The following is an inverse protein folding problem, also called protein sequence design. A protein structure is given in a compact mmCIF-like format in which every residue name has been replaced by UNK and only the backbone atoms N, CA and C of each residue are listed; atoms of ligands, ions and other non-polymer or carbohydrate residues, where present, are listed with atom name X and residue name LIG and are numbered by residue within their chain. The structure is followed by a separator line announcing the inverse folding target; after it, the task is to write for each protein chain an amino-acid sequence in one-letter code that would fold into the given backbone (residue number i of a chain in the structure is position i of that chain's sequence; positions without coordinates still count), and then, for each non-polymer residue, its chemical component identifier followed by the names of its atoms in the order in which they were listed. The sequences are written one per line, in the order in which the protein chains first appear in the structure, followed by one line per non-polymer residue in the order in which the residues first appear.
data_IF_927808622608
#
_entry.id   IF_927808622608
#
_cell.length_a   1.000
_cell.length_b   1.000
_cell.length_c   1.000
_cell.angle_alpha   90.00
_cell.angle_beta   90.00
_cell.angle_gamma   90.00
#
_symmetry.space_group_name_H-M   'P 1'
#
loop_
_entity.id
_entity.type
_entity.pdbx_description
1 polymer ?
#
# COMPACT_ATOMS: atom_id res chain seq x y z
N UNK A 1 -31.24 -13.79 41.28
CA UNK A 1 -31.29 -14.28 39.86
C UNK A 1 -31.72 -13.51 39.21
N UNK A 2 -32.70 -12.15 39.42
CA UNK A 2 -33.63 -11.21 38.41
C UNK A 2 -32.90 -10.14 37.67
N UNK A 3 -31.56 -10.03 38.20
CA UNK A 3 -31.08 -9.05 37.33
C UNK A 3 -30.68 -9.00 36.65
N UNK A 4 -29.98 -10.78 36.34
CA UNK A 4 -29.23 -11.20 34.86
C UNK A 4 -30.34 -11.35 33.88
N UNK A 5 -31.50 -11.18 33.50
CA UNK A 5 -32.56 -11.51 32.71
C UNK A 5 -32.48 -9.99 31.91
N UNK A 6 -32.13 -9.13 32.69
CA UNK A 6 -32.88 -7.45 32.29
C UNK A 6 -31.74 -7.36 31.16
N UNK A 7 -30.95 -7.75 31.04
CA UNK A 7 -29.63 -7.49 30.73
C UNK A 7 -29.43 -7.73 28.97
N UNK A 8 -29.87 -8.55 29.22
CA UNK A 8 -30.23 -9.43 27.57
C UNK A 8 -31.23 -8.91 26.50
N UNK A 9 -32.33 -8.60 27.40
CA UNK A 9 -33.38 -7.66 26.77
C UNK A 9 -32.65 -6.48 26.06
N UNK A 10 -31.95 -5.50 26.93
CA UNK A 10 -31.27 -4.39 26.68
C UNK A 10 -30.60 -4.45 24.93
N UNK A 11 -29.90 -5.41 25.37
CA UNK A 11 -28.80 -6.05 23.57
C UNK A 11 -30.06 -6.43 23.30
N UNK A 12 -30.68 -7.33 23.15
CA UNK A 12 -31.91 -7.46 22.06
C UNK A 12 -32.66 -6.60 21.24
N UNK A 13 -32.90 -5.88 22.34
CA UNK A 13 -33.66 -4.62 21.66
C UNK A 13 -33.19 -3.45 20.82
N UNK A 14 -31.49 -3.12 21.43
CA UNK A 14 -30.49 -2.23 20.41
C UNK A 14 -30.33 -2.57 19.10
N UNK A 15 -31.10 -3.98 18.28
CA UNK A 15 -30.68 -5.09 17.57
C UNK A 15 -31.89 -5.19 16.40
N UNK A 16 -33.14 -4.72 17.36
CA UNK A 16 -33.89 -4.65 16.10
C UNK A 16 -34.83 -3.31 15.94
N UNK A 17 -34.40 -2.08 15.77
CA UNK A 17 -34.81 -0.68 15.32
C UNK A 17 -33.91 -0.05 14.32
N UNK A 18 -32.88 -0.48 13.46
CA UNK A 18 -31.95 -0.02 12.18
C UNK A 18 -32.61 0.21 11.22
N UNK A 19 -33.83 -0.58 10.98
CA UNK A 19 -35.03 -0.37 9.89
C UNK A 19 -35.97 0.88 10.26
N UNK A 20 -36.63 1.11 11.44
CA UNK A 20 -37.36 2.22 11.85
C UNK A 20 -37.21 3.48 10.75
N UNK A 21 -36.20 4.07 10.52
CA UNK A 21 -35.77 5.34 10.48
C UNK A 21 -35.89 5.37 8.79
N UNK A 22 -36.15 3.92 8.06
CA UNK A 22 -36.53 4.41 7.26
C UNK A 22 -37.70 5.32 6.31
N UNK A 23 -38.64 5.13 7.39
CA UNK A 23 -40.42 6.25 7.24
C UNK A 23 -40.10 8.09 7.04
N UNK A 24 -38.56 8.02 7.10
CA UNK A 24 -38.41 9.40 6.94
C UNK A 24 -37.52 10.00 5.62
N UNK A 25 -37.56 8.73 4.00
CA UNK A 25 -37.52 8.83 3.24
C UNK A 25 -38.17 8.31 2.21
N UNK A 26 -39.46 8.59 2.63
CA UNK A 26 -40.70 8.82 1.92
C UNK A 26 -40.89 10.48 1.23
N UNK A 27 -39.74 10.98 1.16
CA UNK A 27 -39.82 11.92 0.23
C UNK A 27 -40.57 11.83 -0.89
N UNK A 28 -41.81 11.88 -0.56
CA UNK A 28 -42.49 11.07 -2.09
C UNK A 28 -42.01 11.76 -3.94
N UNK A 29 -41.55 10.26 -4.25
CA UNK A 29 -41.58 10.37 -5.69
C UNK A 29 -42.28 11.27 -6.49
N UNK A 30 -43.71 11.53 -6.03
CA UNK A 30 -44.59 12.13 -6.40
C UNK A 30 -44.50 13.77 -6.50
N UNK A 31 -43.62 14.08 -5.37
CA UNK A 31 -43.31 15.40 -4.97
C UNK A 31 -41.71 16.33 -5.89
N UNK A 32 -40.92 14.62 -6.34
CA UNK A 32 -39.64 14.79 -7.01
C UNK A 32 -40.71 15.34 -8.16
N UNK A 33 -41.71 14.57 -8.83
CA UNK A 33 -42.17 14.17 -9.98
C UNK A 33 -42.93 16.03 -9.71
N UNK A 34 -43.75 16.67 -9.04
CA UNK A 34 -44.65 17.77 -9.46
C UNK A 34 -43.55 18.69 -9.27
N UNK A 35 -42.67 18.65 -8.29
CA UNK A 35 -41.23 19.71 -8.65
C UNK A 35 -40.41 19.74 -9.94
N UNK A 36 -40.42 18.55 -11.06
CA UNK A 36 -40.23 18.28 -12.59
C UNK A 36 -41.13 19.42 -13.11
N UNK A 37 -42.43 18.82 -12.90
CA UNK A 37 -43.66 19.59 -13.63
C UNK A 37 -43.48 21.34 -13.64
N UNK A 38 -43.14 21.47 -12.13
CA UNK A 38 -43.26 22.89 -11.90
C UNK A 38 -41.95 23.69 -13.10
N UNK A 39 -40.90 23.34 -12.79
CA UNK A 39 -39.83 23.59 -13.77
C UNK A 39 -39.88 23.23 -15.29
N UNK A 40 -40.97 22.63 -15.76
CA UNK A 40 -41.00 22.56 -17.36
C UNK A 40 -41.94 24.00 -17.61
N UNK A 41 -42.72 24.13 -16.76
CA UNK A 41 -43.58 25.31 -16.78
C UNK A 41 -43.21 26.39 -17.00
N UNK A 42 -42.18 26.49 -16.72
CA UNK A 42 -41.55 28.35 -16.60
C UNK A 42 -40.75 28.36 -18.38
N UNK A 43 -41.07 28.74 -18.67
CA UNK A 43 -40.54 29.10 -20.38
C UNK A 43 -39.33 30.03 -20.39
N UNK A 44 -38.04 29.24 -19.54
CA UNK A 44 -36.75 29.71 -19.47
C UNK A 44 -36.36 30.12 -20.94
N UNK A 45 -36.68 30.70 -21.54
CA UNK A 45 -35.91 31.08 -22.74
C UNK A 45 -34.27 30.78 -23.04
N UNK A 46 -33.89 29.73 -23.51
CA UNK A 46 -32.24 29.24 -23.31
C UNK A 46 -31.72 30.40 -24.14
N UNK A 47 -31.05 31.28 -23.77
CA UNK A 47 -30.29 32.09 -24.52
C UNK A 47 -29.07 31.60 -24.77
N UNK A 48 -28.94 31.43 -25.44
CA UNK A 48 -27.29 31.10 -25.91
C UNK A 48 -26.49 32.18 -25.94
N UNK A 49 -25.22 31.70 -25.07
CA UNK A 49 -24.32 33.21 -25.19
C UNK A 49 -23.14 32.47 -25.66
N UNK A 50 -22.65 33.18 -26.98
CA UNK A 50 -21.89 32.85 -28.06
C UNK A 50 -20.51 32.88 -27.26
N UNK A 51 -20.24 33.05 -26.17
CA UNK A 51 -18.74 33.44 -25.76
C UNK A 51 -18.34 32.08 -25.09
N UNK A 52 -19.46 31.68 -24.17
CA UNK A 52 -19.88 30.45 -23.20
C UNK A 52 -19.55 29.07 -24.23
N UNK A 53 -20.00 29.11 -25.24
CA UNK A 53 -20.12 28.17 -26.84
C UNK A 53 -18.73 28.10 -27.15
N UNK A 54 -17.88 29.15 -27.21
CA UNK A 54 -16.74 29.24 -28.05
C UNK A 54 -15.60 28.42 -26.92
N UNK A 55 -16.47 28.60 -26.03
CA UNK A 55 -15.09 27.98 -25.11
C UNK A 55 -15.67 26.69 -24.35
N UNK A 56 -16.74 26.03 -24.85
CA UNK A 56 -16.85 24.75 -24.70
C UNK A 56 -16.05 24.28 -25.77
N UNK A 57 -16.61 24.66 -27.00
CA UNK A 57 -16.30 24.18 -28.54
C UNK A 57 -14.37 23.77 -28.00
N UNK A 58 -13.44 25.30 -27.81
CA UNK A 58 -12.27 25.09 -27.84
C UNK A 58 -11.93 24.72 -26.22
N UNK A 59 -12.58 24.19 -25.40
CA UNK A 59 -11.88 23.77 -23.88
C UNK A 59 -11.92 22.23 -24.14
N UNK A 60 -11.80 21.55 -25.60
CA UNK A 60 -11.62 20.41 -25.41
C UNK A 60 -10.51 19.89 -25.07
N UNK A 61 -9.31 20.18 -25.26
CA UNK A 61 -7.70 20.07 -24.83
C UNK A 61 -8.07 20.10 -23.53
N UNK A 62 -8.35 21.21 -22.43
CA UNK A 62 -8.29 21.35 -21.17
C UNK A 62 -9.63 20.29 -20.74
N UNK A 63 -10.54 20.48 -20.92
CA UNK A 63 -11.11 19.07 -20.65
C UNK A 63 -10.89 17.72 -20.57
N UNK A 64 -10.04 17.14 -21.57
CA UNK A 64 -9.03 15.80 -21.45
C UNK A 64 -7.70 15.51 -20.62
N UNK A 65 -7.82 16.90 -20.70
CA UNK A 65 -6.54 17.02 -19.72
C UNK A 65 -7.09 16.98 -17.95
N UNK A 66 -8.12 17.74 -17.56
CA UNK A 66 -8.77 17.26 -16.40
C UNK A 66 -8.77 15.88 -16.40
N UNK A 67 -9.55 15.15 -17.13
CA UNK A 67 -10.12 13.84 -17.29
C UNK A 67 -8.80 12.74 -17.05
N UNK A 68 -8.04 13.87 -17.13
CA UNK A 68 -6.44 12.73 -17.11
C UNK A 68 -5.65 12.91 -15.71
N UNK A 69 -5.93 14.15 -15.55
CA UNK A 69 -5.10 14.43 -14.06
C UNK A 69 -6.34 14.04 -12.67
N UNK A 70 -7.63 13.81 -12.70
CA UNK A 70 -8.67 13.54 -12.25
C UNK A 70 -8.37 11.56 -11.92
N UNK A 71 -7.84 11.16 -13.37
CA UNK A 71 -7.77 9.45 -13.72
C UNK A 71 -6.65 8.90 -12.62
N UNK A 72 -5.79 10.39 -12.61
CA UNK A 72 -4.36 9.98 -11.79
C UNK A 72 -4.31 10.16 -10.25
N UNK A 73 -5.03 11.56 -10.07
CA UNK A 73 -5.63 11.59 -8.63
C UNK A 73 -6.21 10.34 -7.91
N UNK A 74 -7.29 9.99 -8.23
CA UNK A 74 -8.02 8.84 -8.17
C UNK A 74 -7.07 7.53 -8.22
N UNK A 75 -6.40 7.24 -9.10
CA UNK A 75 -5.13 6.14 -9.02
C UNK A 75 -4.43 6.22 -7.63
N UNK A 76 -3.91 7.39 -7.21
CA UNK A 76 -2.87 8.11 -6.36
C UNK A 76 -3.47 7.40 -4.58
N UNK A 77 -4.99 8.41 -5.16
CA UNK A 77 -5.49 8.22 -3.63
C UNK A 77 -5.71 6.55 -3.27
N UNK A 78 -6.44 5.88 -4.42
CA UNK A 78 -6.59 4.40 -4.01
C UNK A 78 -4.76 3.64 -3.31
N UNK A 79 -4.03 3.97 -4.19
CA UNK A 79 -2.89 3.50 -3.81
C UNK A 79 -2.32 3.62 -2.44
N UNK A 80 -3.05 5.14 -1.80
CA UNK A 80 -2.98 5.58 -0.65
C UNK A 80 -3.60 4.76 0.77
N UNK A 81 -4.54 4.74 0.21
CA UNK A 81 -5.82 3.46 1.25
C UNK A 81 -5.45 2.41 0.80
N UNK A 82 -4.80 1.67 0.01
CA UNK A 82 -4.27 0.53 0.20
C UNK A 82 -3.12 0.16 0.72
N UNK A 83 -2.15 1.29 0.53
CA UNK A 83 -1.05 1.26 2.17
C UNK A 83 -1.75 1.30 3.52
N UNK A 84 -2.67 2.39 3.86
CA UNK A 84 -3.04 2.15 5.13
C UNK A 84 -3.74 1.00 5.28
N UNK A 85 -4.66 0.40 4.76
CA UNK A 85 -5.56 -1.21 4.99
C UNK A 85 -4.34 -1.84 5.10
N UNK A 86 -3.00 -2.32 4.05
CA UNK A 86 -2.26 -2.97 4.09
C UNK A 86 -1.14 -3.00 5.63
N UNK A 87 -1.24 -1.79 5.80
CA UNK A 87 -0.67 -1.70 7.10
C UNK A 87 -1.30 -2.23 8.90
N UNK A 88 -2.79 -1.72 8.55
CA UNK A 88 -4.00 -2.39 9.21
C UNK A 88 -3.83 -3.77 9.43
N UNK A 89 -3.88 -4.49 8.34
CA UNK A 89 -4.11 -5.83 8.13
C UNK A 89 -3.00 -6.53 8.67
N UNK A 90 -1.23 -5.88 8.41
CA UNK A 90 -0.24 -6.73 9.21
C UNK A 90 -0.17 -6.16 10.58
N UNK A 91 -0.44 -4.92 10.72
CA UNK A 91 -0.88 -4.95 12.28
C UNK A 91 -1.96 -5.95 13.30
N UNK A 92 -3.16 -6.05 12.73
CA UNK A 92 -3.99 -7.15 13.16
C UNK A 92 -3.33 -8.78 12.92
N UNK A 93 -2.84 -8.78 11.87
CA UNK A 93 -1.78 -10.27 11.81
C UNK A 93 -0.81 -10.37 12.49
N UNK A 94 -0.04 -9.48 13.32
CA UNK A 94 0.89 -9.36 14.38
C UNK A 94 -0.10 -10.15 15.90
N UNK A 95 -1.10 -8.88 16.13
CA UNK A 95 -1.60 -9.12 17.01
C UNK A 95 -2.64 -10.49 17.36
N UNK A 96 -3.10 -11.43 16.00
CA UNK A 96 -3.17 -12.58 15.85
C UNK A 96 -2.72 -14.18 16.08
N UNK A 97 -1.35 -13.42 15.63
CA UNK A 97 0.30 -14.66 15.32
C UNK A 97 0.50 -14.20 17.18
N UNK A 98 1.01 -13.72 17.90
CA UNK A 98 0.49 -13.21 19.37
C UNK A 98 -0.19 -13.68 20.40
N UNK A 99 -1.48 -13.65 20.10
CA UNK A 99 -2.52 -13.94 20.28
C UNK A 99 -2.51 -15.81 20.60
N UNK A 100 -2.08 -15.94 19.51
CA UNK A 100 -1.94 -17.70 18.80
C UNK A 100 -1.01 -18.44 19.40
N UNK A 101 0.26 -17.82 20.07
CA UNK A 101 1.81 -17.96 20.25
C UNK A 101 1.37 -18.48 21.88
N UNK A 102 0.01 -17.40 22.97
CA UNK A 102 -0.09 -17.38 23.75
C UNK A 102 -0.80 -18.43 24.51
N UNK A 103 -1.35 -18.75 23.82
CA UNK A 103 -2.68 -19.75 23.26
C UNK A 103 -2.15 -21.17 23.42
N UNK A 104 -0.97 -21.44 22.60
CA UNK A 104 -0.05 -22.35 22.05
C UNK A 104 0.98 -22.88 23.92
N UNK A 105 1.96 -21.33 24.50
CA UNK A 105 2.17 -21.48 25.47
C UNK A 105 1.62 -22.05 26.60
N UNK A 106 0.65 -21.30 26.79
CA UNK A 106 -0.55 -22.09 28.41
C UNK A 106 -0.93 -23.25 27.43
N UNK A 107 -1.15 -24.25 26.52
CA UNK A 107 -1.27 -25.45 26.32
C UNK A 107 -0.22 -26.35 26.59
N UNK A 108 0.53 -25.43 26.34
CA UNK A 108 2.65 -26.49 26.53
C UNK A 108 2.70 -26.61 28.31
N UNK A 109 2.39 -25.19 28.60
CA UNK A 109 2.08 -24.99 29.81
C UNK A 109 1.44 -25.85 31.05
N UNK A 110 0.15 -26.42 30.48
CA UNK A 110 -0.98 -27.45 31.03
C UNK A 110 -0.45 -28.78 30.69
N UNK A 111 0.29 -28.88 29.52
CA UNK A 111 0.36 -30.45 29.36
C UNK A 111 2.13 -30.98 30.63
N UNK A 112 3.15 -29.93 30.17
CA UNK A 112 4.30 -29.94 30.72
C UNK A 112 4.25 -29.67 32.95
N UNK A 113 2.43 -29.41 32.89
CA UNK A 113 2.50 -29.17 34.40
C UNK A 113 3.28 -27.65 34.90
N UNK A 114 2.58 -27.02 36.22
CA UNK A 114 3.61 -26.03 36.49
C UNK A 114 4.95 -26.80 37.25
N UNK A 115 5.88 -26.47 36.46
CA UNK A 115 7.09 -26.55 36.17
C UNK A 115 8.21 -26.78 37.89
N UNK A 116 7.48 -27.30 38.88
CA UNK A 116 7.80 -27.21 40.16
C UNK A 116 8.17 -28.48 40.21
N UNK A 117 9.86 -28.65 40.17
CA UNK A 117 9.97 -29.72 40.46
C UNK A 117 11.47 -30.32 39.14
N UNK A 118 11.59 -29.84 37.74
CA UNK A 118 12.65 -29.95 36.68
C UNK A 118 13.56 -29.19 37.66
N UNK A 119 14.56 -29.20 38.52
CA UNK A 119 15.85 -28.28 38.66
C UNK A 119 17.37 -29.14 38.11
N UNK A 120 16.89 -29.35 36.52
CA UNK A 120 18.07 -30.17 36.19
C UNK A 120 18.46 -29.47 34.58
N UNK A 121 18.15 -27.75 34.81
CA UNK A 121 18.52 -27.22 33.76
C UNK A 121 19.11 -25.65 34.47
N UNK A 122 19.74 -25.71 35.97
CA UNK A 122 19.97 -24.43 36.55
C UNK A 122 21.34 -23.90 36.54
N UNK A 123 22.40 -24.79 35.91
CA UNK A 123 23.77 -24.65 35.89
C UNK A 123 24.84 -24.19 34.77
N UNK A 124 24.17 -24.13 33.45
CA UNK A 124 24.98 -23.68 32.32
C UNK A 124 25.13 -22.81 32.00
N UNK A 125 24.36 -21.78 32.39
CA UNK A 125 23.89 -20.37 31.65
C UNK A 125 24.36 -19.15 32.49
N UNK A 126 24.93 -19.34 33.84
CA UNK A 126 25.23 -18.28 34.88
C UNK A 126 26.71 -18.02 34.97
N UNK A 127 27.72 -17.78 34.00
CA UNK A 127 29.15 -17.40 33.45
C UNK A 127 28.49 -16.15 32.85
N UNK A 128 28.93 -14.71 33.36
CA UNK A 128 29.26 -13.52 33.28
C UNK A 128 29.35 -13.42 31.80
N UNK A 129 28.31 -12.66 31.66
CA UNK A 129 28.13 -11.21 31.09
C UNK A 129 28.04 -9.84 31.88
N UNK A 130 28.66 -9.25 32.40
CA UNK A 130 29.08 -7.95 33.23
C UNK A 130 29.07 -7.67 32.39
N UNK A 131 28.67 -6.02 32.63
CA UNK A 131 28.20 -4.72 32.17
C UNK A 131 27.65 -4.24 30.68
N UNK A 132 26.20 -4.45 30.84
CA UNK A 132 25.54 -4.33 30.14
C UNK A 132 25.29 -2.50 30.19
N UNK A 133 26.17 -1.54 29.89
CA UNK A 133 25.87 -0.51 29.57
C UNK A 133 24.43 0.22 29.48
N UNK A 134 23.53 0.72 30.71
CA UNK A 134 22.39 1.68 30.19
C UNK A 134 22.56 2.70 29.11
N UNK A 135 21.99 2.13 27.72
CA UNK A 135 22.06 3.30 26.98
C UNK A 135 21.38 4.35 27.23
N UNK A 136 22.37 5.34 27.22
CA UNK A 136 22.10 7.07 27.62
C UNK A 136 20.99 7.47 26.82
N UNK A 137 19.76 7.57 27.04
CA UNK A 137 18.79 8.15 26.25
C UNK A 137 18.49 9.81 26.39
N UNK A 138 18.74 10.35 25.20
CA UNK A 138 18.69 12.05 25.36
C UNK A 138 17.09 11.97 25.10
N UNK A 139 15.99 12.66 26.18
CA UNK A 139 15.24 12.67 26.08
C UNK A 139 15.24 14.17 25.35
N UNK A 140 14.67 14.51 24.42
CA UNK A 140 14.51 15.83 23.70
C UNK A 140 13.19 16.22 24.44
N UNK A 141 13.46 17.52 24.98
CA UNK A 141 12.53 18.89 25.14
C UNK A 141 10.95 18.84 24.09
N UNK A 142 10.47 18.03 24.72
CA UNK A 142 8.69 18.11 23.84
C UNK A 142 8.59 19.50 23.67
N UNK A 143 8.55 19.96 21.81
CA UNK A 143 8.28 20.97 21.46
C UNK A 143 7.25 20.64 21.16
N UNK A 144 5.56 21.72 21.90
CA UNK A 144 4.41 21.41 21.78
C UNK A 144 3.83 21.01 19.66
N UNK A 145 4.53 21.34 19.07
CA UNK A 145 4.01 21.30 17.84
C UNK A 145 4.41 20.27 16.55
N UNK A 146 5.17 19.52 17.07
CA UNK A 146 5.82 17.90 16.78
C UNK A 146 4.77 17.06 16.25
N UNK A 147 4.02 16.90 14.82
CA UNK A 147 2.94 15.98 14.76
C UNK A 147 3.51 14.45 14.68
N UNK A 148 4.66 13.92 14.97
CA UNK A 148 5.60 12.81 15.27
C UNK A 148 6.20 12.89 16.68
N UNK A 149 5.36 13.80 17.91
CA UNK A 149 5.75 13.91 18.84
C UNK A 149 5.88 12.54 19.71
N UNK A 150 5.75 11.54 19.81
CA UNK A 150 5.85 9.90 20.38
C UNK A 150 7.04 8.97 19.89
N UNK A 151 7.85 9.51 19.13
CA UNK A 151 8.82 8.85 18.32
C UNK A 151 10.20 8.98 19.47
N UNK A 152 10.46 8.23 19.86
CA UNK A 152 11.44 7.58 20.88
C UNK A 152 12.74 7.16 20.24
N UNK A 153 13.24 8.16 20.17
CA UNK A 153 14.49 7.15 19.09
C UNK A 153 15.71 6.71 19.81
N UNK A 154 15.79 5.49 20.34
CA UNK A 154 16.85 5.15 21.45
C UNK A 154 18.32 4.87 19.94
N UNK A 155 19.02 5.78 20.00
CA UNK A 155 19.85 5.85 19.06
C UNK A 155 21.30 4.64 20.26
N UNK A 156 21.36 3.99 19.70
CA UNK A 156 22.30 2.47 20.36
C UNK A 156 23.62 2.78 19.52
N UNK A 157 24.74 3.75 20.15
CA UNK A 157 26.07 3.73 19.84
C UNK A 157 26.35 2.47 19.73
N UNK A 158 26.22 1.64 18.78
CA UNK A 158 26.87 0.74 18.36
C UNK A 158 28.95 1.08 18.14
N UNK A 159 29.20 1.02 18.99
CA UNK A 159 30.86 1.46 19.34
C UNK A 159 31.31 -0.28 18.18
N UNK A 160 31.81 0.83 16.91
CA UNK A 160 32.65 0.54 16.25
C UNK A 160 33.77 -0.27 16.52
N UNK A 161 33.84 -1.16 17.50
CA UNK A 161 35.28 -1.79 17.08
C UNK A 161 35.73 -2.52 15.49
N UNK A 162 36.80 -2.37 15.26
CA UNK A 162 37.41 -2.58 14.19
C UNK A 162 37.78 -4.08 14.27
N UNK A 163 37.05 -4.84 13.80
CA UNK A 163 36.66 -6.38 13.63
C UNK A 163 36.33 -6.45 12.61
N UNK A 164 37.22 -6.92 11.95
CA UNK A 164 36.53 -7.60 10.21
C UNK A 164 35.64 -8.65 10.28
N UNK A 165 34.10 -8.39 10.53
CA UNK A 165 32.91 -9.69 10.25
C UNK A 165 31.69 -8.98 9.90
N UNK A 166 31.44 -9.08 8.53
CA UNK A 166 30.64 -8.58 7.90
C UNK A 166 29.33 -9.07 8.26
N UNK A 167 28.33 -8.40 8.79
CA UNK A 167 27.15 -8.54 8.66
C UNK A 167 26.42 -7.50 8.60
N UNK A 168 25.63 -7.44 6.91
CA UNK A 168 24.93 -6.62 6.56
C UNK A 168 23.75 -6.71 6.90
N UNK A 169 22.55 -5.65 7.68
CA UNK A 169 21.52 -5.50 7.90
C UNK A 169 20.49 -5.78 6.59
N UNK A 170 19.60 -7.02 6.89
CA UNK A 170 18.62 -7.41 6.19
C UNK A 170 17.60 -6.36 5.57
N UNK A 171 18.14 -6.16 4.60
CA UNK A 171 17.51 -5.06 3.64
C UNK A 171 15.83 -5.85 3.09
N UNK A 172 15.02 -4.92 3.82
CA UNK A 172 13.47 -5.53 3.22
C UNK A 172 13.26 -5.01 1.76
N UNK A 173 13.33 -6.27 1.50
CA UNK A 173 12.53 -6.21 -0.31
C UNK A 173 11.01 -6.58 0.31
N UNK A 174 10.34 -5.45 0.08
CA UNK A 174 9.23 -5.39 0.03
C UNK A 174 8.96 -5.51 -1.63
N UNK A 175 8.20 -6.64 -2.00
CA UNK A 175 7.44 -7.00 -3.20
C UNK A 175 5.96 -6.38 -3.73
N UNK A 176 5.94 -5.48 -4.35
CA UNK A 176 4.56 -4.96 -4.98
C UNK A 176 3.87 -6.11 -5.48
N UNK A 177 2.72 -6.72 -4.81
CA UNK A 177 1.62 -7.69 -5.92
C UNK A 177 0.44 -7.99 -5.26
N UNK A 178 -0.48 -6.88 -5.75
CA UNK A 178 -1.69 -7.41 -6.48
C UNK A 178 -2.51 -8.07 -5.36
N UNK A 179 -3.46 -7.44 -3.79
CA UNK A 179 -4.59 -8.62 -3.70
C UNK A 179 -6.30 -7.56 -3.50
N UNK A 180 -6.74 -7.22 -4.87
CA UNK A 180 -8.62 -7.04 -4.47
C UNK A 180 -8.96 -7.69 -4.53
N UNK A 181 -9.89 -8.07 -3.34
CA UNK A 181 -11.08 -8.83 -2.86
C UNK A 181 -10.92 -7.94 -1.49
N UNK A 182 -11.99 -6.79 -1.16
CA UNK A 182 -13.83 -6.99 -0.81
C UNK A 182 -14.01 -5.99 -0.30
N UNK A 183 -15.12 -5.86 -0.82
CA UNK A 183 -16.08 -4.76 0.14
C UNK A 183 -17.60 -5.06 -0.97
N UNK A 184 -17.93 -6.35 -1.07
CA UNK A 184 -19.33 -6.43 -1.08
C UNK A 184 -20.56 -5.43 -0.87
N UNK A 185 -21.38 -5.18 -1.00
CA UNK A 185 -22.84 -4.09 -1.01
C UNK A 185 -23.77 -3.69 -1.97
N UNK A 186 -23.26 -3.15 -2.65
CA UNK A 186 -24.34 -2.50 -3.80
C UNK A 186 -23.73 -2.52 -5.56
N UNK A 187 -22.78 -3.48 -5.36
CA UNK A 187 -23.38 -3.65 -7.31
C UNK A 187 -23.93 -5.31 -8.01
N UNK A 188 -24.47 -5.32 -6.80
CA UNK A 188 -25.46 -5.88 -7.17
C UNK A 188 -26.87 -6.03 -8.73
N UNK A 189 -26.96 -4.90 -9.06
CA UNK A 189 -27.76 -4.20 -9.95
C UNK A 189 -27.34 -3.71 -11.16
N UNK A 190 -25.73 -3.86 -11.53
CA UNK A 190 -25.43 -3.10 -12.62
C UNK A 190 -24.37 -4.52 -13.61
N UNK A 191 -24.64 -5.71 -13.02
CA UNK A 191 -23.59 -6.70 -13.48
C UNK A 191 -24.27 -7.95 -14.46
N UNK A 192 -25.63 -7.56 -14.43
CA UNK A 192 -26.59 -8.57 -15.28
C UNK A 192 -26.03 -8.18 -16.73
N UNK A 193 -25.92 -6.62 -17.36
CA UNK A 193 -26.13 -5.88 -18.52
C UNK A 193 -24.58 -6.77 -19.12
N UNK A 194 -23.59 -7.28 -18.63
CA UNK A 194 -22.11 -7.08 -19.40
C UNK A 194 -21.71 -8.50 -20.22
N UNK A 195 -22.55 -9.27 -20.07
CA UNK A 195 -22.43 -11.35 -20.06
C UNK A 195 -20.97 -11.65 -19.59
N UNK A 196 -20.11 -10.78 -18.89
CA UNK A 196 -19.13 -11.47 -18.34
C UNK A 196 -19.04 -13.05 -17.47
N UNK A 197 -18.84 -13.87 -18.19
CA UNK A 197 -18.94 -15.34 -17.66
C UNK A 197 -18.66 -15.32 -15.95
N UNK A 198 -18.80 -15.95 -15.63
CA UNK A 198 -18.27 -16.07 -13.75
C UNK A 198 -17.30 -16.83 -13.61
N UNK A 199 -16.04 -16.48 -13.96
CA UNK A 199 -15.02 -17.31 -13.89
C UNK A 199 -15.05 -17.90 -12.39
N UNK A 200 -14.21 -19.35 -12.01
CA UNK A 200 -14.61 -19.42 -11.48
C UNK A 200 -13.27 -19.19 -10.47
N UNK A 201 -13.55 -18.83 -9.24
CA UNK A 201 -12.47 -18.49 -8.26
C UNK A 201 -11.01 -19.24 -8.22
N UNK A 202 -11.18 -20.65 -8.59
CA UNK A 202 -9.58 -21.18 -8.63
C UNK A 202 -9.21 -20.85 -9.88
N UNK A 203 -9.84 -20.95 -11.51
CA UNK A 203 -9.22 -20.64 -12.22
C UNK A 203 -8.51 -19.10 -12.60
N UNK A 204 -8.83 -18.06 -11.27
CA UNK A 204 -8.56 -16.82 -11.17
C UNK A 204 -7.34 -17.22 -10.33
N UNK A 205 -7.65 -18.19 -8.98
CA UNK A 205 -6.34 -18.32 -8.32
C UNK A 205 -5.30 -18.81 -9.07
N UNK A 206 -5.27 -19.89 -10.09
CA UNK A 206 -4.52 -20.46 -10.73
C UNK A 206 -3.62 -19.56 -11.66
N UNK A 207 -4.68 -18.78 -12.41
CA UNK A 207 -3.91 -17.40 -13.41
C UNK A 207 -2.69 -16.35 -12.29
N UNK A 208 -3.15 -16.39 -10.72
CA UNK A 208 -2.48 -15.25 -10.08
C UNK A 208 -1.04 -15.83 -10.11
N UNK A 209 -0.91 -17.59 -9.39
CA UNK A 209 0.26 -18.08 -9.51
C UNK A 209 0.69 -18.44 -10.36
N UNK A 210 0.39 -18.61 -11.64
CA UNK A 210 1.35 -18.55 -13.08
C UNK A 210 1.90 -17.20 -12.97
N UNK A 211 0.97 -16.14 -13.08
CA UNK A 211 1.74 -14.77 -13.30
C UNK A 211 2.68 -14.67 -12.11
N UNK A 212 3.00 -15.43 -10.77
CA UNK A 212 3.57 -15.08 -9.61
C UNK A 212 5.32 -16.07 -10.00
N UNK A 213 4.90 -17.12 -10.29
CA UNK A 213 6.15 -18.31 -10.90
C UNK A 213 6.92 -16.88 -12.00
N UNK A 214 5.85 -16.88 -13.38
CA UNK A 214 6.68 -16.00 -14.11
C UNK A 214 7.30 -15.17 -13.66
N UNK A 215 6.95 -14.13 -12.74
CA UNK A 215 7.57 -13.22 -12.35
C UNK A 215 9.44 -13.68 -11.30
N UNK A 216 9.00 -14.52 -10.74
CA UNK A 216 9.96 -15.05 -9.87
C UNK A 216 11.21 -15.56 -10.81
N UNK A 217 10.97 -16.33 -11.97
CA UNK A 217 11.81 -16.60 -13.37
C UNK A 217 12.51 -15.26 -13.59
N UNK A 218 11.60 -14.69 -13.78
CA UNK A 218 12.39 -13.28 -14.19
C UNK A 218 13.21 -12.67 -13.45
N UNK A 219 13.14 -12.90 -12.19
CA UNK A 219 13.92 -12.44 -11.13
C UNK A 219 14.83 -12.74 -10.70
N UNK A 220 15.04 -14.58 -10.87
CA UNK A 220 16.29 -15.69 -11.04
C UNK A 220 17.14 -15.18 -12.16
N UNK A 221 16.76 -15.11 -13.48
CA UNK A 221 17.59 -14.53 -14.30
C UNK A 221 18.02 -13.44 -14.32
N UNK A 222 17.52 -12.56 -13.84
CA UNK A 222 18.19 -11.16 -13.78
C UNK A 222 19.19 -11.33 -12.36
N UNK A 223 19.07 -12.04 -11.48
CA UNK A 223 19.98 -12.58 -10.56
C UNK A 223 21.39 -13.20 -11.28
N UNK A 224 21.19 -14.15 -12.07
CA UNK A 224 21.69 -15.34 -12.32
C UNK A 224 22.75 -14.41 -13.70
N UNK A 225 21.94 -13.70 -14.06
CA UNK A 225 22.87 -12.73 -15.10
C UNK A 225 23.81 -11.28 -14.59
N UNK A 226 23.52 -11.20 -13.01
CA UNK A 226 24.62 -10.42 -12.33
C UNK A 226 25.97 -11.17 -12.10
N UNK A 227 25.15 -12.43 -10.85
CA UNK A 227 26.22 -12.94 -11.00
C UNK A 227 27.34 -13.52 -12.05
N UNK A 228 26.75 -13.80 -12.98
CA UNK A 228 27.61 -14.01 -13.86
C UNK A 228 28.63 -12.80 -15.19
N UNK A 229 27.87 -11.31 -14.49
CA UNK A 229 28.29 -10.39 -15.20
C UNK A 229 29.62 -9.93 -14.29
N UNK A 230 29.57 -10.53 -12.60
CA UNK A 230 30.45 -10.32 -11.48
C UNK A 230 32.02 -11.36 -11.35
N UNK A 231 30.95 -12.66 -11.89
CA UNK A 231 32.60 -13.66 -12.50
C UNK A 231 33.19 -13.61 -13.69
N UNK A 232 32.57 -13.00 -14.70
CA UNK A 232 33.73 -12.50 -15.89
C UNK A 232 34.30 -11.21 -15.44
N UNK A 233 33.73 -10.45 -14.96
CA UNK A 233 34.28 -9.05 -14.38
C UNK A 233 35.95 -9.39 -13.54
N UNK A 234 35.79 -10.46 -12.71
CA UNK A 234 36.70 -10.55 -11.74
C UNK A 234 37.81 -11.48 -12.97
N UNK A 235 37.64 -12.41 -13.34
CA UNK A 235 38.58 -13.12 -14.36
C UNK A 235 39.04 -12.22 -15.42
N UNK A 236 38.31 -11.23 -15.59
CA UNK A 236 39.32 -9.92 -16.54
C UNK A 236 39.93 -9.20 -15.34
N UNK A 237 41.20 -9.79 -14.96
CA UNK A 237 42.29 -9.06 -14.19
C UNK A 237 42.30 -7.43 -13.95
N UNK A 238 42.47 -6.70 -13.48
CA UNK A 238 42.78 -5.20 -13.51
C UNK A 238 43.04 -4.72 -14.62
N UNK A 239 42.18 -4.29 -15.73
CA UNK A 239 42.42 -3.77 -17.25
C UNK A 239 43.06 -2.33 -16.74
N UNK A 240 44.74 -2.75 -16.95
CA UNK A 240 45.78 -0.98 -16.20
C UNK A 240 44.61 -0.54 -17.42
N UNK A 241 44.25 0.46 -16.78
CA UNK A 241 43.75 2.04 -17.45
C UNK A 241 44.74 2.61 -18.09
N UNK A 242 44.77 2.12 -19.45
CA UNK A 242 45.90 2.94 -20.49
C UNK A 242 45.63 4.47 -20.30
N UNK A 243 46.51 4.98 -20.33
CA UNK A 243 46.43 6.49 -19.77
C UNK A 243 46.10 7.51 -20.83
N UNK A 244 45.14 7.13 -21.71
CA UNK A 244 44.34 7.74 -23.24
C UNK A 244 44.36 9.05 -22.84
N UNK A 245 45.34 9.65 -23.65
CA UNK A 245 45.75 11.29 -23.29
C UNK A 245 44.26 11.94 -23.86
N UNK A 246 43.84 13.11 -23.11
CA UNK A 246 42.25 14.14 -22.82
C UNK A 246 42.17 14.51 -24.43
N UNK A 247 42.18 13.75 -25.46
CA UNK A 247 41.63 13.78 -26.77
C UNK A 247 40.40 14.44 -26.52
N UNK A 248 39.96 16.05 -26.55
CA UNK A 248 39.02 16.31 -26.39
C UNK A 248 37.74 15.88 -27.74
N UNK A 249 37.26 15.09 -26.85
CA UNK A 249 35.56 14.77 -27.78
C UNK A 249 34.60 15.16 -27.57
N UNK A 250 34.88 16.32 -28.72
CA UNK A 250 33.54 17.45 -29.01
C UNK A 250 32.08 16.45 -28.87
N UNK A 251 31.67 15.49 -27.94
CA UNK A 251 30.40 15.11 -28.02
C UNK A 251 29.50 16.06 -29.09
N UNK A 252 28.91 15.56 -29.66
CA UNK A 252 27.88 16.10 -30.54
C UNK A 252 26.44 15.91 -29.49
N UNK A 253 26.55 17.08 -29.30
CA UNK A 253 25.24 17.27 -27.84
C UNK A 253 24.09 16.72 -28.84
N UNK A 254 23.20 15.86 -28.38
CA UNK A 254 21.74 15.44 -28.77
C UNK A 254 20.86 16.30 -29.43
N UNK A 255 21.03 16.26 -30.91
CA UNK A 255 20.14 17.66 -30.99
C UNK A 255 18.61 17.51 -30.53
N UNK A 256 18.44 18.61 -30.14
CA UNK A 256 16.86 18.17 -29.23
C UNK A 256 15.31 18.20 -30.09
N UNK A 257 14.73 17.68 -29.71
CA UNK A 257 13.23 17.00 -30.59
C UNK A 257 12.99 18.32 -31.30
N UNK A 258 13.16 19.61 -30.50
CA UNK A 258 12.84 20.67 -31.63
C UNK A 258 13.74 21.25 -32.40
N UNK A 259 14.42 20.88 -32.79
CA UNK A 259 15.45 21.40 -33.73
C UNK A 259 15.22 20.04 -34.89
N UNK A 260 15.27 18.89 -34.42
CA UNK A 260 14.76 17.78 -35.29
C UNK A 260 13.25 17.68 -36.27
N UNK A 261 12.15 18.72 -35.39
CA UNK A 261 11.07 19.21 -36.18
C UNK A 261 10.99 19.88 -37.13
N UNK A 262 12.09 21.24 -36.73
CA UNK A 262 12.05 22.10 -37.87
C UNK A 262 12.71 21.63 -39.05
N UNK A 263 13.95 20.73 -38.68
CA UNK A 263 14.65 20.00 -39.91
C UNK A 263 13.98 19.26 -40.84
N UNK A 264 12.64 18.51 -40.43
CA UNK A 264 11.75 18.56 -41.39
C UNK A 264 11.06 18.72 -41.88
N UNK A 265 10.73 20.26 -41.13
CA UNK A 265 9.81 21.31 -41.94
C UNK A 265 10.30 21.91 -43.25
N UNK A 266 11.76 21.70 -43.06
CA UNK A 266 12.57 22.58 -44.04
C UNK A 266 12.60 21.80 -45.16
N UNK A 267 12.70 20.27 -45.20
CA UNK A 267 13.00 19.37 -46.48
C UNK A 267 11.31 18.88 -47.07
N UNK A 268 10.25 19.21 -46.57
CA UNK A 268 8.96 19.21 -47.62
C UNK A 268 8.67 20.39 -47.72
#
# INVERSE_FOLDING_TARGET
MSAEISFYQSVVDSWREPWRTLAGLRVCAEDMVKQRRAKRDSDQVLTFDPASRQSFLAGFRKRKQDRRKWAVREILEKERQDRIEAKKDHRQDVKQRWKDLQRAEKRVEALLGPAEEVGWLGDLRSEKLKDEEVPVTVAFEAEEDDPFGDCEVTTTIAGVSDGAGRHLPLALVGKSGNAISVLGGQAGLLRDLTGIPQEDPQARSKRRFISSEKEESRRQTALDETVSKKLNTKNQGPKKKSKRAKGSKQGKRPVGRKERRKRMKRRG
#
